data_IF_823886790684
#
_entry.id   IF_823886790684
#
_cell.length_a   1.000
_cell.length_b   1.000
_cell.length_c   1.000
_cell.angle_alpha   90.00
_cell.angle_beta   90.00
_cell.angle_gamma   90.00
#
_symmetry.space_group_name_H-M   'P 1'
#
loop_
_entity.id
_entity.type
_entity.pdbx_description
1 polymer ?
#
# COMPACT_ATOMS: atom_id res chain seq x y z
N UNK A 1 7.14 -24.89 -25.55
CA UNK A 1 5.84 -23.62 -24.59
C UNK A 1 5.79 -23.88 -23.08
N UNK A 2 6.33 -23.42 -22.37
CA UNK A 2 5.69 -23.98 -21.15
C UNK A 2 4.22 -22.68 -20.72
N UNK A 3 3.34 -23.60 -20.65
CA UNK A 3 2.69 -22.82 -20.45
C UNK A 3 2.02 -22.37 -18.99
N UNK A 4 1.90 -21.11 -19.05
CA UNK A 4 1.97 -19.99 -17.78
C UNK A 4 1.07 -20.21 -16.68
N UNK A 5 0.90 -20.29 -15.64
CA UNK A 5 0.16 -20.77 -14.29
C UNK A 5 -0.62 -19.64 -13.72
N UNK A 6 -1.21 -19.09 -14.77
CA UNK A 6 -1.83 -17.32 -14.66
C UNK A 6 -2.15 -17.25 -12.81
N UNK A 7 -2.51 -18.49 -12.27
CA UNK A 7 -3.42 -18.53 -10.84
C UNK A 7 -2.18 -18.71 -9.86
N UNK A 8 -0.95 -19.08 -9.99
CA UNK A 8 0.17 -19.33 -9.21
C UNK A 8 0.89 -18.17 -9.39
N UNK A 9 1.53 -17.19 -10.66
CA UNK A 9 1.81 -16.23 -10.93
C UNK A 9 1.45 -15.10 -10.13
N UNK A 10 -0.28 -14.99 -10.35
CA UNK A 10 -0.95 -14.18 -9.35
C UNK A 10 -1.03 -14.25 -7.74
N UNK A 11 -0.59 -15.35 -7.05
CA UNK A 11 -0.49 -16.18 -5.98
C UNK A 11 0.85 -15.49 -5.41
N UNK A 12 1.95 -15.72 -6.15
CA UNK A 12 3.64 -15.38 -6.33
C UNK A 12 3.51 -13.70 -6.08
N UNK A 13 2.91 -13.07 -6.71
CA UNK A 13 2.44 -11.90 -7.16
C UNK A 13 1.89 -11.12 -5.66
N UNK A 14 0.63 -11.71 -5.31
CA UNK A 14 0.34 -11.31 -4.17
C UNK A 14 1.15 -11.50 -2.91
N UNK A 15 1.93 -12.37 -2.74
CA UNK A 15 3.13 -12.63 -1.14
C UNK A 15 3.95 -11.58 -1.69
N UNK A 16 4.42 -11.64 -2.56
CA UNK A 16 5.69 -10.40 -3.00
C UNK A 16 5.11 -9.25 -2.55
N UNK A 17 3.60 -8.87 -3.18
CA UNK A 17 2.70 -7.82 -2.76
C UNK A 17 2.98 -7.12 -0.98
N UNK A 18 3.08 -8.47 -0.40
CA UNK A 18 2.39 -8.37 0.79
C UNK A 18 3.86 -7.88 1.40
N UNK A 19 4.87 -8.78 1.45
CA UNK A 19 6.02 -8.95 1.66
C UNK A 19 7.14 -7.57 1.47
N UNK A 20 6.65 -7.21 0.42
CA UNK A 20 7.15 -5.74 0.19
C UNK A 20 6.54 -4.57 1.23
N UNK A 21 5.39 -4.29 1.69
CA UNK A 21 5.00 -3.27 1.65
C UNK A 21 5.25 -3.37 3.59
N UNK A 22 5.17 -4.80 4.15
CA UNK A 22 5.63 -5.11 5.81
C UNK A 22 7.03 -4.46 5.69
N UNK A 23 7.81 -4.61 4.80
CA UNK A 23 9.25 -4.38 4.75
C UNK A 23 9.33 -2.81 4.69
N UNK A 24 8.28 -2.06 3.97
CA UNK A 24 8.40 -0.59 3.86
C UNK A 24 7.93 -0.43 5.30
N UNK A 25 6.74 -0.65 5.81
CA UNK A 25 6.48 -0.46 7.29
C UNK A 25 7.61 -0.44 8.21
N UNK A 26 8.71 -1.53 8.00
CA UNK A 26 9.99 -1.54 8.77
C UNK A 26 10.43 -0.48 9.03
N UNK A 27 11.36 -0.20 7.63
CA UNK A 27 11.82 0.81 6.83
C UNK A 27 11.72 1.96 7.16
N UNK A 28 10.42 2.13 7.30
CA UNK A 28 9.44 3.80 7.36
C UNK A 28 10.27 4.71 8.27
N UNK A 29 10.69 4.04 9.41
CA UNK A 29 11.55 4.87 10.40
C UNK A 29 12.96 5.33 10.30
N UNK A 30 13.75 4.40 9.48
CA UNK A 30 14.83 4.13 9.32
C UNK A 30 15.54 4.34 8.19
N UNK A 31 14.90 4.25 6.77
CA UNK A 31 15.22 5.24 5.74
C UNK A 31 13.78 5.59 4.78
N UNK A 32 13.46 6.62 4.82
CA UNK A 32 12.38 6.97 4.00
C UNK A 32 12.19 6.70 2.48
N UNK A 33 13.30 6.62 1.33
CA UNK A 33 13.49 6.52 0.34
C UNK A 33 13.25 5.33 -0.22
N UNK A 34 13.51 4.09 0.72
CA UNK A 34 14.03 2.64 0.51
C UNK A 34 12.23 2.31 0.93
N UNK A 35 11.51 2.86 1.90
CA UNK A 35 10.39 2.56 2.09
C UNK A 35 9.40 2.71 1.16
N UNK A 36 9.67 4.01 0.69
CA UNK A 36 8.94 4.58 -0.47
C UNK A 36 8.67 3.91 -2.03
N UNK A 37 10.59 2.91 -2.22
CA UNK A 37 10.73 2.17 -3.08
C UNK A 37 9.94 0.91 -3.08
N UNK A 38 9.98 0.29 -1.71
CA UNK A 38 9.44 -1.08 -1.32
C UNK A 38 7.78 -0.47 -2.03
N UNK A 39 7.36 0.51 -1.72
CA UNK A 39 5.52 0.71 -1.95
C UNK A 39 5.56 0.50 -3.46
N UNK A 40 6.55 1.86 -4.31
CA UNK A 40 6.58 1.23 -5.84
C UNK A 40 6.50 -0.03 -6.05
N UNK A 41 7.96 -0.64 -5.82
CA UNK A 41 7.76 -1.67 -6.39
C UNK A 41 6.41 -2.78 -6.20
N UNK A 42 5.99 -2.46 -5.02
CA UNK A 42 4.59 -3.04 -4.74
C UNK A 42 3.43 -3.24 -5.76
N UNK A 43 3.48 -1.64 -6.18
CA UNK A 43 2.44 -0.79 -6.84
C UNK A 43 2.63 -1.83 -8.49
N UNK A 44 3.88 -1.83 -8.64
CA UNK A 44 4.15 -1.71 -10.14
C UNK A 44 3.84 -3.06 -10.25
N UNK A 45 3.84 -4.62 -9.45
CA UNK A 45 3.33 -5.49 -9.55
C UNK A 45 2.33 -6.19 -9.33
N UNK A 46 1.37 -5.08 -8.71
CA UNK A 46 -0.22 -5.24 -8.66
C UNK A 46 -0.61 -4.93 -10.20
N UNK A 47 -0.13 -3.58 -10.79
CA UNK A 47 -0.60 -3.12 -12.28
C UNK A 47 -0.14 -4.48 -13.10
N UNK A 48 1.09 -4.66 -12.56
CA UNK A 48 1.82 -6.16 -13.74
C UNK A 48 1.16 -6.92 -14.11
N UNK A 49 0.65 -7.68 -12.46
CA UNK A 49 -0.12 -9.36 -12.61
C UNK A 49 -1.79 -8.74 -12.34
N UNK A 50 -2.29 -7.59 -12.38
CA UNK A 50 -3.55 -7.20 -11.87
C UNK A 50 -4.24 -7.81 -10.86
N UNK A 51 -3.51 -7.73 -9.90
CA UNK A 51 -3.63 -7.84 -8.92
C UNK A 51 -4.28 -7.30 -7.41
N UNK A 52 -4.89 -7.25 -6.89
CA UNK A 52 -5.74 -6.14 -6.11
C UNK A 52 -4.97 -6.28 -4.74
N UNK A 53 -3.76 -5.14 -4.40
CA UNK A 53 -3.73 -5.20 -2.79
C UNK A 53 -5.06 -5.06 -2.33
N UNK A 54 -5.04 -6.07 -1.17
CA UNK A 54 -5.66 -5.88 0.00
C UNK A 54 -6.10 -5.20 1.27
N UNK A 55 -7.57 -5.17 1.84
CA UNK A 55 -7.83 -4.13 1.79
C UNK A 55 -6.43 -3.28 3.43
N UNK A 56 -6.10 -4.31 4.02
CA UNK A 56 -5.19 -4.10 5.04
C UNK A 56 -3.72 -2.55 4.67
N UNK A 57 -3.07 -3.53 3.51
CA UNK A 57 -2.03 -2.85 3.00
C UNK A 57 -1.86 -1.92 2.48
N UNK A 58 -3.60 -1.23 2.13
CA UNK A 58 -3.81 -0.66 1.16
C UNK A 58 -3.97 0.95 2.12
N UNK A 59 -3.97 0.53 3.63
CA UNK A 59 -4.23 1.75 4.41
C UNK A 59 -2.89 2.52 4.86
N UNK A 60 -1.71 1.33 4.71
CA UNK A 60 -0.30 1.65 4.86
C UNK A 60 0.35 3.24 4.24
N UNK A 61 0.12 3.53 3.50
CA UNK A 61 0.44 4.31 2.65
C UNK A 61 -0.42 5.25 1.45
N UNK A 62 0.08 6.36 1.08
CA UNK A 62 -0.91 7.25 0.36
C UNK A 62 -0.86 6.34 -0.83
N UNK A 63 -1.91 6.48 -1.82
CA UNK A 63 -2.38 6.59 -3.03
C UNK A 63 -1.08 6.97 -4.14
N UNK A 64 -1.24 8.83 -3.94
CA UNK A 64 -0.85 9.92 -4.73
C UNK A 64 0.34 9.56 -4.27
N UNK A 65 1.43 10.53 -3.73
CA UNK A 65 2.58 10.41 -3.32
C UNK A 65 3.53 9.10 -3.08
N UNK A 66 2.48 7.87 -2.84
CA UNK A 66 3.44 6.51 -2.14
C UNK A 66 4.40 6.43 -0.85
N UNK A 67 3.62 7.80 -0.09
CA UNK A 67 4.03 8.10 1.19
C UNK A 67 3.89 6.80 2.23
N UNK A 68 4.82 6.36 2.67
CA UNK A 68 4.65 5.03 3.68
C UNK A 68 3.95 6.01 4.86
N UNK A 69 2.50 5.57 5.68
CA UNK A 69 2.48 6.87 6.15
C UNK A 69 3.15 6.45 8.24
N UNK A 70 3.80 7.80 8.24
CA UNK A 70 4.34 7.85 9.68
C UNK A 70 3.58 8.10 10.47
N UNK A 71 3.59 7.86 12.07
CA UNK A 71 2.62 8.46 12.58
C UNK A 71 2.38 10.18 12.90
N UNK A 72 4.05 10.80 12.27
CA UNK A 72 4.14 12.46 12.10
C UNK A 72 3.16 12.71 11.00
N UNK A 73 2.66 12.09 9.91
CA UNK A 73 2.29 12.58 8.67
C UNK A 73 1.16 12.15 8.26
N UNK A 74 0.25 11.81 8.89
CA UNK A 74 -1.22 11.67 8.65
C UNK A 74 -2.33 12.03 9.83
N UNK A 75 -3.17 12.47 9.35
CA UNK A 75 -4.45 12.42 10.07
C UNK A 75 -4.97 11.40 9.81
N UNK A 76 -6.12 10.65 11.03
CA UNK A 76 -6.83 9.97 10.69
C UNK A 76 -8.29 10.67 11.37
N UNK A 77 -9.40 10.55 10.82
CA UNK A 77 -10.97 11.15 11.78
C UNK A 77 -11.73 9.55 11.68
N UNK A 78 -12.59 9.56 12.30
CA UNK A 78 -13.58 8.90 12.41
C UNK A 78 -14.91 9.94 12.42
N UNK A 79 -15.80 9.15 11.67
CA UNK A 79 -17.27 10.32 11.45
C UNK A 79 -18.41 9.82 10.51
N UNK A 80 -19.57 9.46 10.93
CA UNK A 80 -20.33 8.57 10.37
C UNK A 80 -20.10 7.10 9.81
N UNK A 81 -19.53 6.51 10.60
CA UNK A 81 -19.15 5.33 10.78
C UNK A 81 -17.97 4.97 9.07
N UNK A 82 -16.99 6.14 9.15
CA UNK A 82 -16.43 6.27 8.13
C UNK A 82 -14.71 6.86 8.49
N UNK A 83 -14.06 6.03 8.14
CA UNK A 83 -12.22 6.75 8.41
C UNK A 83 -12.22 7.20 7.47
N UNK A 84 -11.83 8.41 7.69
CA UNK A 84 -11.64 9.75 6.79
C UNK A 84 -9.78 9.56 7.07
N UNK A 85 -8.73 9.06 6.41
CA UNK A 85 -7.58 9.15 6.39
C UNK A 85 -6.73 10.32 5.19
N UNK A 86 -5.84 12.05 6.26
CA UNK A 86 -5.66 12.66 5.34
C UNK A 86 -3.80 12.22 5.27
N UNK A 87 -3.28 12.30 4.41
CA UNK A 87 -2.22 12.55 3.88
C UNK A 87 -1.25 13.78 4.28
N UNK A 88 -0.99 14.66 5.31
CA UNK A 88 -0.39 15.61 5.40
C UNK A 88 1.05 16.16 4.72
N UNK A 89 1.73 15.16 3.85
CA UNK A 89 2.29 15.17 2.48
C UNK A 89 2.12 15.76 1.51
N UNK A 90 0.83 15.13 1.10
CA UNK A 90 0.27 15.26 -0.16
C UNK A 90 -1.54 16.18 -0.55
N UNK A 91 -1.60 16.04 0.90
CA UNK A 91 -2.74 16.35 1.51
C UNK A 91 -4.27 15.43 0.76
N UNK A 92 -3.65 14.29 0.21
CA UNK A 92 -4.64 13.88 -0.33
C UNK A 92 -5.60 13.15 0.39
N UNK A 93 -6.83 13.15 0.69
CA UNK A 93 -8.05 12.62 1.27
C UNK A 93 -8.66 10.83 0.67
N UNK A 94 -8.79 9.91 1.62
CA UNK A 94 -8.86 8.51 1.46
C UNK A 94 -10.16 8.56 2.41
N UNK A 95 -10.99 7.94 1.94
CA UNK A 95 -12.59 7.67 2.64
C UNK A 95 -12.86 6.01 2.37
N UNK A 96 -12.77 5.33 3.95
CA UNK A 96 -13.19 4.14 3.87
C UNK A 96 -14.12 3.76 4.81
N UNK A 97 -15.27 3.22 4.18
CA UNK A 97 -16.74 2.78 5.15
C UNK A 97 -16.90 1.62 5.71
N UNK A 98 -16.48 1.85 7.05
CA UNK A 98 -17.03 0.60 8.10
C UNK A 98 -18.32 0.35 7.97
N UNK A 99 -18.74 -0.53 7.00
CA UNK A 99 -19.72 -1.34 6.62
C UNK A 99 -19.69 -2.74 7.44
#
# INVERSE_FOLDING_TARGET
MLKREKEKEKRIAMERISYLIERAEKFKKIDYELSRRYIELARKISMKYRVRISKKYKLMFCKKCLYPYRSDRFRVRIHKSSVIITCLNCSSIRRFQLR
#
